data_IF_887123069605
#
_entry.id   IF_887123069605
#
_cell.length_a   1.000
_cell.length_b   1.000
_cell.length_c   1.000
_cell.angle_alpha   90.00
_cell.angle_beta   90.00
_cell.angle_gamma   90.00
#
_symmetry.space_group_name_H-M   'P 1'
#
loop_
_entity.id
_entity.type
_entity.pdbx_description
1 polymer ?
#
# COMPACT_ATOMS: atom_id res chain seq x y z
N UNK A 1 10.66 29.23 21.99
CA UNK A 1 9.96 30.41 20.86
C UNK A 1 10.99 30.12 19.48
N UNK A 2 11.62 29.56 19.69
CA UNK A 2 12.35 28.90 18.21
C UNK A 2 11.86 28.02 17.21
N UNK A 3 10.98 27.42 17.37
CA UNK A 3 10.02 26.48 16.46
C UNK A 3 9.28 27.08 15.70
N UNK A 4 8.49 28.54 15.66
CA UNK A 4 7.69 28.49 14.80
C UNK A 4 7.85 29.90 13.92
N UNK A 5 9.45 30.26 14.23
CA UNK A 5 10.33 31.33 13.51
C UNK A 5 9.56 31.12 11.83
N UNK A 6 8.95 30.15 11.26
CA UNK A 6 8.99 30.15 10.16
C UNK A 6 7.74 29.06 10.18
N UNK A 7 6.43 29.17 10.02
CA UNK A 7 5.37 28.30 9.80
C UNK A 7 5.16 27.81 8.96
N UNK A 8 5.13 27.91 7.91
CA UNK A 8 5.16 27.92 6.41
C UNK A 8 6.08 26.28 6.46
N UNK A 9 7.29 26.19 7.32
CA UNK A 9 8.38 25.43 6.97
C UNK A 9 7.84 24.39 7.95
N UNK A 10 7.55 24.56 8.80
CA UNK A 10 6.55 23.54 9.92
C UNK A 10 5.54 22.76 9.59
N UNK A 11 4.76 23.77 8.73
CA UNK A 11 3.09 22.98 7.86
C UNK A 11 3.96 22.84 7.23
N UNK A 12 5.20 22.51 6.28
CA UNK A 12 5.69 21.73 5.71
C UNK A 12 6.19 20.19 5.49
N UNK A 13 6.71 20.16 6.65
CA UNK A 13 7.20 19.20 7.55
C UNK A 13 5.90 18.29 8.27
N UNK A 14 5.24 18.95 8.70
CA UNK A 14 3.73 18.06 8.85
C UNK A 14 2.94 17.43 7.89
N UNK A 15 3.17 17.98 6.92
CA UNK A 15 2.85 17.62 5.04
C UNK A 15 3.22 16.54 4.70
N UNK A 16 4.72 16.64 5.05
CA UNK A 16 6.07 14.90 4.53
C UNK A 16 5.18 14.53 5.71
N UNK A 17 5.03 14.18 6.79
CA UNK A 17 4.32 13.19 7.51
C UNK A 17 3.43 12.91 7.10
N UNK A 18 2.62 13.53 6.83
CA UNK A 18 0.88 13.19 5.74
C UNK A 18 1.80 12.26 4.84
N UNK A 19 1.76 12.67 3.89
CA UNK A 19 2.40 12.43 2.51
C UNK A 19 2.78 10.82 2.42
N UNK A 20 3.43 11.05 3.52
CA UNK A 20 4.60 9.91 3.75
C UNK A 20 3.43 8.11 4.51
N UNK A 21 2.45 8.38 5.25
CA UNK A 21 1.71 7.86 6.10
C UNK A 21 0.59 7.69 4.81
N UNK A 22 0.13 8.56 4.14
CA UNK A 22 -0.81 8.37 3.02
C UNK A 22 -0.36 7.71 1.63
N UNK A 23 1.20 7.59 1.56
CA UNK A 23 1.63 6.97 0.21
C UNK A 23 1.94 5.62 0.80
N UNK A 24 2.36 5.45 2.30
CA UNK A 24 2.44 4.35 2.58
C UNK A 24 0.93 3.40 2.98
N UNK A 25 -0.14 3.70 2.69
CA UNK A 25 -1.38 2.88 2.41
C UNK A 25 -2.15 3.11 4.11
N UNK A 26 -1.92 4.16 4.77
CA UNK A 26 -2.49 4.57 5.98
C UNK A 26 -4.12 4.85 5.91
N UNK A 27 -4.55 4.35 6.72
CA UNK A 27 -6.20 5.25 6.80
C UNK A 27 -6.40 6.58 6.60
N UNK A 28 -7.19 7.39 6.04
CA UNK A 28 -7.12 8.67 5.80
C UNK A 28 -7.23 9.58 7.23
N UNK A 29 -8.51 8.77 8.16
CA UNK A 29 -8.72 9.36 9.24
C UNK A 29 -7.38 9.37 10.13
N UNK A 30 -6.96 8.37 10.18
CA UNK A 30 -5.72 8.12 11.11
C UNK A 30 -4.36 9.12 10.35
N UNK A 31 -4.43 9.30 9.19
CA UNK A 31 -3.12 10.76 9.14
C UNK A 31 -3.81 11.88 9.43
N UNK A 32 -4.99 12.18 8.95
CA UNK A 32 -5.45 13.57 9.54
C UNK A 32 -5.34 13.35 10.74
N UNK A 33 -5.48 13.00 11.79
CA UNK A 33 -5.18 12.71 13.31
C UNK A 33 -4.00 12.97 13.90
N UNK A 34 -3.39 12.08 12.59
CA UNK A 34 -1.43 12.56 13.33
C UNK A 34 -1.03 13.42 12.82
N UNK A 35 -1.62 14.46 11.83
CA UNK A 35 -1.22 15.40 11.25
C UNK A 35 -1.67 16.67 12.22
N UNK A 36 -2.77 16.49 12.94
CA UNK A 36 -3.64 17.52 13.71
C UNK A 36 -2.83 17.47 14.98
N UNK A 37 -2.47 16.03 15.68
CA UNK A 37 -1.72 16.08 16.25
C UNK A 37 0.19 17.09 16.50
N UNK A 38 0.65 16.55 15.70
CA UNK A 38 1.59 17.58 15.13
C UNK A 38 1.83 18.66 14.95
N UNK A 39 0.73 19.59 14.17
CA UNK A 39 0.28 20.88 14.34
C UNK A 39 0.15 21.64 15.52
N UNK A 40 -0.58 20.33 16.15
CA UNK A 40 -1.11 21.48 17.74
C UNK A 40 0.39 20.89 18.41
N UNK A 41 1.25 20.31 18.54
CA UNK A 41 2.74 19.80 19.10
C UNK A 41 3.50 21.18 18.86
N UNK A 42 3.32 21.48 17.48
CA UNK A 42 4.19 22.77 16.52
C UNK A 42 3.73 24.43 17.58
N UNK A 43 2.53 24.31 18.28
CA UNK A 43 1.21 25.30 18.64
C UNK A 43 0.44 26.10 17.57
N UNK A 44 0.75 25.53 16.60
CA UNK A 44 -0.70 25.81 16.10
C UNK A 44 -2.42 25.72 16.54
N UNK A 45 -2.58 26.59 16.59
CA UNK A 45 -3.97 27.08 17.51
C UNK A 45 -5.49 26.15 16.90
N UNK A 46 -5.58 26.02 15.43
CA UNK A 46 -6.19 25.74 14.92
C UNK A 46 -5.45 24.61 13.31
N UNK A 47 -6.01 23.68 13.26
CA UNK A 47 -5.76 22.65 12.15
C UNK A 47 -6.28 22.12 11.53
N UNK A 48 -7.07 22.59 10.20
CA UNK A 48 -8.26 21.91 9.54
C UNK A 48 -7.26 21.29 8.30
N UNK A 49 -7.56 19.56 8.26
CA UNK A 49 -7.06 18.77 7.47
C UNK A 49 -7.94 17.65 6.73
N UNK A 50 -7.88 17.76 5.44
CA UNK A 50 -8.40 17.18 4.45
C UNK A 50 -7.93 16.44 3.85
N UNK A 51 -7.78 15.10 3.71
CA UNK A 51 -6.97 13.99 2.94
C UNK A 51 -7.87 13.36 1.75
N UNK A 52 -7.84 13.40 1.06
CA UNK A 52 -8.52 12.46 -0.68
C UNK A 52 -7.58 11.28 -1.38
N UNK A 53 -7.71 10.56 -1.60
CA UNK A 53 -7.23 9.39 -2.50
C UNK A 53 -5.72 10.26 -2.80
N UNK A 54 -6.20 11.29 -3.30
CA UNK A 54 -5.18 11.78 -4.74
C UNK A 54 -4.52 13.42 -4.27
N UNK A 55 -5.16 13.63 -2.90
CA UNK A 55 -4.44 14.77 -2.90
C UNK A 55 -4.61 14.62 -1.11
N UNK A 56 -3.92 15.71 -0.39
CA UNK A 56 -4.29 16.53 0.80
C UNK A 56 -3.80 17.79 1.07
N UNK A 57 -4.85 18.69 1.63
CA UNK A 57 -4.98 19.79 2.24
C UNK A 57 -5.07 20.13 3.46
N UNK A 58 -4.46 21.14 4.11
CA UNK A 58 -4.11 21.35 5.63
C UNK A 58 -3.69 22.82 5.59
N UNK A 59 -5.23 23.57 6.14
CA UNK A 59 -4.92 24.85 6.73
C UNK A 59 -4.64 24.86 8.23
N UNK A 60 -3.71 25.87 8.67
CA UNK A 60 -3.31 25.92 10.24
C UNK A 60 -3.51 27.33 10.59
N UNK A 61 -4.19 27.62 11.43
CA UNK A 61 -4.00 29.52 12.24
C UNK A 61 -2.38 29.17 13.01
N UNK A 62 -1.69 30.28 13.15
CA UNK A 62 -0.94 30.37 14.31
C UNK A 62 -1.42 31.24 15.04
N UNK A 63 -0.88 31.81 16.36
CA UNK A 63 -0.92 32.54 17.32
C UNK A 63 -1.16 34.12 17.10
N UNK A 64 -0.77 34.90 16.42
CA UNK A 64 -0.68 35.68 15.43
C UNK A 64 -1.82 35.91 14.37
N UNK A 65 -3.20 34.84 14.60
CA UNK A 65 -4.12 34.68 13.66
C UNK A 65 -3.69 34.95 12.03
N UNK A 66 -2.63 34.69 11.76
CA UNK A 66 -2.33 34.16 10.53
C UNK A 66 -3.03 32.88 10.19
N UNK A 67 -3.31 32.44 8.92
CA UNK A 67 -4.04 31.65 8.37
C UNK A 67 -3.13 30.81 7.22
N UNK A 68 -2.86 29.74 7.46
CA UNK A 68 -1.81 29.45 6.27
C UNK A 68 -2.52 27.68 5.75
N UNK A 69 -2.47 28.26 4.47
CA UNK A 69 -2.77 26.81 3.82
C UNK A 69 -1.58 26.04 2.83
N UNK A 70 -1.42 24.88 2.74
CA UNK A 70 -0.73 24.02 1.70
C UNK A 70 -1.31 23.26 1.35
N UNK A 71 -0.98 22.34 0.37
CA UNK A 71 -1.59 20.78 -0.09
C UNK A 71 -0.78 20.30 -0.98
N UNK A 72 -0.68 19.41 -0.66
CA UNK A 72 -0.24 18.09 -1.39
C UNK A 72 -0.49 17.14 -2.23
N UNK A 73 -0.31 16.82 -3.66
CA UNK A 73 -0.81 15.25 -4.55
C UNK A 73 -0.30 14.64 -4.45
N UNK A 74 -1.07 13.49 -4.17
CA UNK A 74 -0.81 12.09 -3.81
C UNK A 74 -0.69 11.02 -5.31
N UNK A 75 0.79 11.10 -5.73
CA UNK A 75 1.01 10.57 -7.19
C UNK A 75 0.59 9.05 -7.54
N UNK A 76 1.20 8.41 -6.11
CA UNK A 76 1.21 6.74 -5.72
C UNK A 76 0.61 6.50 -4.71
N UNK A 77 0.12 5.44 -4.43
CA UNK A 77 0.09 4.51 -2.91
C UNK A 77 0.51 3.09 -3.31
N UNK A 78 0.73 2.81 -2.20
CA UNK A 78 1.86 1.54 -1.77
C UNK A 78 0.76 0.86 -0.54
N UNK A 79 1.45 -0.39 0.30
CA UNK A 79 1.54 -0.81 1.52
C UNK A 79 2.56 -0.94 1.91
N UNK A 80 3.37 -0.28 2.99
CA UNK A 80 4.53 0.02 3.20
C UNK A 80 3.97 0.48 5.10
N UNK A 81 3.71 -1.20 5.43
CA UNK A 81 3.90 -1.11 7.01
C UNK A 81 4.58 -0.88 7.57
N UNK A 82 5.81 -1.27 7.31
CA UNK A 82 7.15 -0.78 8.18
C UNK A 82 7.53 0.49 8.42
N UNK A 83 6.94 1.71 7.33
CA UNK A 83 6.93 3.01 6.72
C UNK A 83 5.93 3.43 7.84
N UNK A 84 4.60 3.01 7.69
CA UNK A 84 3.26 3.55 8.94
C UNK A 84 4.10 3.53 10.16
N UNK A 85 4.61 2.47 10.88
CA UNK A 85 4.97 2.35 12.19
C UNK A 85 6.04 3.34 12.71
N UNK A 86 7.20 3.25 11.61
CA UNK A 86 8.31 4.20 12.09
C UNK A 86 7.68 5.45 11.75
N UNK A 87 6.94 6.29 10.81
CA UNK A 87 6.54 7.46 10.96
C UNK A 87 5.51 7.76 12.28
N UNK A 88 4.41 6.53 13.10
CA UNK A 88 4.07 6.92 13.89
C UNK A 88 4.84 6.75 15.32
N UNK A 89 5.63 6.38 15.23
CA UNK A 89 6.87 6.11 16.51
C UNK A 89 7.06 7.49 16.34
N UNK A 90 7.57 7.88 15.12
CA UNK A 90 8.45 9.52 15.16
C UNK A 90 7.40 10.45 15.63
N UNK A 91 5.97 10.61 14.92
CA UNK A 91 5.26 11.85 15.58
C UNK A 91 4.87 11.13 16.96
N UNK A 92 4.59 10.37 17.34
CA UNK A 92 4.62 9.84 19.19
C UNK A 92 5.49 11.22 19.87
N UNK A 93 7.01 10.50 19.23
CA UNK A 93 7.94 11.02 19.87
C UNK A 93 7.76 12.81 19.81
N UNK A 94 7.60 13.36 18.67
CA UNK A 94 7.69 14.57 18.23
C UNK A 94 6.60 15.26 19.10
N UNK A 95 5.51 14.98 19.10
CA UNK A 95 4.38 15.04 19.92
C UNK A 95 4.44 15.90 21.50
N UNK A 96 5.08 14.81 21.98
CA UNK A 96 5.73 14.90 23.65
C UNK A 96 7.16 15.72 23.31
N UNK A 97 8.20 16.17 22.73
CA UNK A 97 9.46 16.95 22.69
C UNK A 97 9.12 17.33 21.22
N UNK A 98 8.74 17.61 20.70
CA UNK A 98 9.12 18.78 19.55
C UNK A 98 10.41 19.33 18.93
N UNK A 99 10.79 18.69 17.83
CA UNK A 99 12.18 18.54 17.58
C UNK A 99 12.21 19.74 16.17
N UNK A 100 13.01 20.83 15.59
CA UNK A 100 13.16 21.14 14.35
C UNK A 100 12.25 20.79 13.41
N UNK A 101 12.03 21.90 12.52
CA UNK A 101 11.43 21.38 10.93
C UNK A 101 12.26 20.32 10.51
N UNK A 102 12.98 20.86 10.09
CA UNK A 102 14.31 20.64 9.45
C UNK A 102 14.74 19.05 10.10
N UNK A 103 15.27 19.07 11.13
CA UNK A 103 15.56 17.70 11.86
C UNK A 103 14.14 16.63 11.21
N UNK A 104 12.66 17.25 11.66
CA UNK A 104 11.58 16.25 11.36
C UNK A 104 11.79 15.64 9.74
N UNK A 105 12.04 16.77 8.76
CA UNK A 105 12.03 16.34 7.40
C UNK A 105 13.21 15.51 7.56
N UNK A 106 13.89 15.61 7.80
CA UNK A 106 15.59 14.81 7.34
C UNK A 106 15.13 13.43 8.19
N UNK A 107 14.83 13.44 9.31
CA UNK A 107 13.97 11.99 9.47
C UNK A 107 13.21 10.80 8.94
N UNK A 108 12.30 11.79 8.25
CA UNK A 108 11.10 11.59 7.44
C UNK A 108 11.35 10.89 6.31
N UNK A 109 12.67 11.55 5.52
CA UNK A 109 13.36 10.67 4.39
C UNK A 109 14.09 9.99 4.66
N UNK A 110 15.02 9.73 5.92
CA UNK A 110 15.46 8.47 6.56
C UNK A 110 14.88 7.37 6.54
N UNK A 111 13.61 7.56 6.95
CA UNK A 111 12.41 6.48 6.98
C UNK A 111 12.03 5.99 5.20
N UNK A 112 12.21 7.21 4.75
CA UNK A 112 11.33 6.93 2.97
C UNK A 112 12.57 6.13 2.15
N UNK A 113 13.54 6.36 2.55
CA UNK A 113 14.58 5.91 1.90
C UNK A 113 15.83 5.11 2.87
N UNK A 114 15.02 4.21 3.82
CA UNK A 114 15.87 3.21 4.42
C UNK A 114 15.37 1.90 3.28
N UNK A 115 16.61 1.00 3.12
CA UNK A 115 16.85 0.23 2.34
C UNK A 115 15.97 -0.75 2.95
N UNK A 116 15.37 -1.72 2.37
CA UNK A 116 14.68 -2.81 2.60
C UNK A 116 15.04 -4.02 2.90
N UNK A 117 15.43 -4.19 4.18
CA UNK A 117 16.66 -5.16 4.43
C UNK A 117 15.66 -6.57 4.03
N UNK A 118 14.42 -6.26 4.41
CA UNK A 118 13.77 -7.48 4.53
C UNK A 118 13.12 -8.44 3.23
N UNK A 119 13.68 -8.24 1.91
CA UNK A 119 13.35 -8.78 0.54
C UNK A 119 13.24 -10.54 0.61
N UNK A 120 14.72 -10.78 1.46
CA UNK A 120 14.67 -12.37 1.65
C UNK A 120 13.50 -12.64 2.47
N UNK A 121 12.71 -12.04 3.59
CA UNK A 121 11.84 -12.40 4.03
C UNK A 121 10.58 -12.12 3.69
N UNK A 122 10.17 -11.20 2.72
CA UNK A 122 8.98 -11.30 1.79
C UNK A 122 8.86 -11.97 0.53
N UNK A 123 10.05 -12.66 0.30
CA UNK A 123 10.30 -13.98 -0.89
C UNK A 123 9.25 -15.13 -0.15
N UNK A 124 10.08 -15.14 1.57
CA UNK A 124 9.57 -16.27 2.63
C UNK A 124 7.91 -16.10 2.51
N UNK A 125 7.17 -14.65 2.55
CA UNK A 125 6.10 -14.68 3.15
C UNK A 125 5.39 -15.19 1.69
N UNK A 126 5.96 -14.85 0.56
CA UNK A 126 5.06 -14.98 -0.73
C UNK A 126 5.36 -16.55 -0.53
N UNK A 127 5.80 -17.52 -0.90
CA UNK A 127 6.23 -18.74 -0.73
C UNK A 127 5.21 -19.28 0.05
N UNK A 128 5.12 -18.98 1.77
CA UNK A 128 4.57 -19.42 2.61
C UNK A 128 2.81 -19.54 2.43
N UNK A 129 2.75 -18.14 2.05
CA UNK A 129 1.24 -17.66 1.76
C UNK A 129 0.85 -18.01 0.64
N UNK A 130 1.20 -18.45 -0.44
CA UNK A 130 0.57 -18.95 -1.51
C UNK A 130 0.76 -20.97 -1.39
N UNK A 131 1.59 -21.38 -1.03
CA UNK A 131 1.25 -22.27 -0.91
C UNK A 131 0.30 -23.02 0.44
N UNK A 132 0.21 -22.34 1.62
CA UNK A 132 -0.41 -22.43 2.41
C UNK A 132 -1.61 -22.27 1.90
N UNK A 133 -2.29 -21.28 1.15
CA UNK A 133 -4.02 -20.41 0.55
C UNK A 133 -3.98 -21.95 -0.42
N UNK A 134 -2.82 -22.27 -1.25
CA UNK A 134 -3.47 -23.88 -1.90
C UNK A 134 -4.13 -24.52 -1.46
N UNK A 135 -3.15 -24.81 -0.56
CA UNK A 135 -3.85 -26.39 0.26
C UNK A 135 -4.94 -25.89 1.26
N UNK A 136 -4.77 -24.84 1.91
CA UNK A 136 -6.09 -24.53 2.68
C UNK A 136 -7.29 -24.78 1.64
N UNK A 137 -7.75 -24.07 0.18
CA UNK A 137 -8.61 -24.35 -0.64
C UNK A 137 -9.27 -25.47 -0.71
N UNK A 138 -8.37 -26.65 -0.67
CA UNK A 138 -8.00 -27.68 -0.91
C UNK A 138 -7.46 -28.67 -1.51
N UNK A 139 -6.38 -28.00 -2.39
CA UNK A 139 -5.21 -28.48 -3.27
C UNK A 139 -4.26 -29.67 -2.25
N UNK A 140 -3.54 -30.01 -3.50
CA UNK A 140 -2.57 -31.51 -2.15
C UNK A 140 -1.58 -30.87 -2.09
N UNK A 141 -1.07 -31.36 -1.45
CA UNK A 141 0.52 -30.96 -1.27
C UNK A 141 1.69 -30.35 -2.27
N UNK A 142 1.14 -31.41 -3.62
CA UNK A 142 2.33 -31.03 -4.73
C UNK A 142 1.72 -29.69 -5.29
N UNK A 143 0.15 -29.19 -5.29
CA UNK A 143 -0.48 -28.21 -5.71
C UNK A 143 0.22 -26.99 -5.02
N UNK A 144 0.46 -27.16 -3.54
CA UNK A 144 1.09 -26.27 -2.61
C UNK A 144 2.29 -25.52 -2.85
N UNK A 145 3.45 -27.13 -3.55
CA UNK A 145 4.94 -26.65 -3.75
C UNK A 145 5.03 -25.66 -5.28
N UNK A 146 3.76 -26.41 -6.10
CA UNK A 146 3.88 -25.43 -7.48
C UNK A 146 2.90 -24.02 -7.53
N UNK A 147 2.39 -24.02 -6.48
CA UNK A 147 2.12 -22.70 -5.98
C UNK A 147 3.24 -21.41 -5.90
N UNK A 148 4.13 -22.14 -4.96
CA UNK A 148 5.03 -21.73 -4.30
C UNK A 148 6.37 -21.55 -5.33
N UNK A 149 6.54 -22.11 -6.41
CA UNK A 149 7.10 -21.73 -7.31
C UNK A 149 6.62 -20.44 -8.51
N UNK A 150 5.36 -20.43 -8.10
CA UNK A 150 4.42 -19.18 -9.31
C UNK A 150 4.83 -18.44 -8.92
N UNK A 151 4.67 -18.39 -7.21
CA UNK A 151 5.00 -16.77 -6.37
C UNK A 151 6.21 -16.72 -6.50
N UNK A 152 7.12 -17.03 -6.56
CA UNK A 152 8.08 -16.17 -6.59
C UNK A 152 8.40 -15.53 -8.51
N UNK A 153 7.80 -16.16 -8.94
CA UNK A 153 7.55 -15.32 -10.44
C UNK A 153 6.65 -13.98 -10.19
N UNK A 154 6.17 -14.25 -9.13
CA UNK A 154 4.84 -12.75 -9.14
C UNK A 154 5.70 -12.28 -7.88
N UNK A 155 6.67 -12.39 -7.20
CA UNK A 155 7.97 -11.73 -6.67
C UNK A 155 8.80 -11.10 -7.57
N UNK A 156 9.41 -11.81 -8.60
CA UNK A 156 10.35 -10.97 -9.36
C UNK A 156 9.55 -9.79 -9.89
N UNK A 157 8.31 -10.22 -10.83
CA UNK A 157 7.31 -8.95 -11.31
C UNK A 157 7.26 -7.59 -10.68
N UNK A 158 6.96 -8.12 -9.33
CA UNK A 158 6.89 -6.99 -8.33
C UNK A 158 7.96 -6.21 -8.02
N UNK A 159 9.20 -6.50 -8.12
CA UNK A 159 10.23 -5.91 -7.70
C UNK A 159 10.60 -5.28 -8.82
N UNK A 160 10.64 -6.05 -10.58
CA UNK A 160 10.85 -5.18 -11.52
C UNK A 160 9.90 -4.29 -12.26
N UNK A 161 8.56 -4.81 -11.64
CA UNK A 161 7.63 -3.34 -11.78
C UNK A 161 8.04 -2.28 -11.05
N UNK A 162 7.74 -2.57 -10.11
CA UNK A 162 8.58 -1.21 -9.02
C UNK A 162 9.57 -0.58 -9.47
N UNK A 163 10.54 -1.10 -10.44
CA UNK A 163 11.87 -0.34 -11.20
C UNK A 163 11.65 0.22 -12.37
N UNK A 164 10.70 -0.11 -12.78
CA UNK A 164 10.28 0.15 -14.06
C UNK A 164 9.03 1.19 -13.76
N UNK A 165 8.41 1.58 -13.05
CA UNK A 165 7.47 2.46 -12.24
C UNK A 165 5.94 2.23 -13.61
N UNK A 166 5.83 1.20 -13.87
CA UNK A 166 4.30 0.56 -14.49
C UNK A 166 3.44 1.05 -13.54
N UNK A 167 2.31 1.58 -14.31
CA UNK A 167 1.06 1.57 -13.62
C UNK A 167 0.38 1.00 -12.57
N UNK A 168 0.18 0.92 -11.55
CA UNK A 168 -0.58 -0.86 -10.82
C UNK A 168 -0.97 -1.32 -10.80
N UNK A 169 -2.63 -0.97 -12.08
CA UNK A 169 -3.12 -2.06 -12.51
C UNK A 169 -2.35 -2.80 -13.54
N UNK A 170 -1.79 -1.72 -14.72
CA UNK A 170 -1.22 -3.03 -15.86
C UNK A 170 -0.16 -3.74 -15.55
N UNK A 171 0.80 -4.12 -14.21
CA UNK A 171 1.30 -4.49 -13.38
C UNK A 171 0.83 -5.64 -13.02
N UNK A 172 -0.27 -5.18 -12.16
CA UNK A 172 -1.48 -6.11 -11.82
C UNK A 172 -1.71 -7.65 -12.56
N UNK A 173 -2.60 -6.91 -13.64
CA UNK A 173 -2.92 -7.45 -14.93
C UNK A 173 -2.18 -8.58 -15.47
N UNK A 174 -0.37 -7.58 -15.68
CA UNK A 174 0.66 -8.47 -16.04
C UNK A 174 0.65 -9.91 -15.09
N UNK A 175 1.09 -9.31 -14.13
CA UNK A 175 1.65 -10.35 -12.87
C UNK A 175 0.66 -11.77 -12.61
N UNK A 176 -0.90 -11.17 -12.77
CA UNK A 176 -1.89 -12.49 -12.43
C UNK A 176 -1.89 -13.25 -13.97
N UNK A 177 -1.61 -12.76 -15.53
CA UNK A 177 -1.11 -13.56 -16.73
C UNK A 177 -0.12 -14.40 -15.91
N UNK A 178 1.15 -13.68 -16.39
CA UNK A 178 1.92 -14.74 -15.96
C UNK A 178 1.83 -15.63 -15.22
N UNK A 179 1.30 -15.13 -13.93
CA UNK A 179 1.11 -16.60 -12.69
C UNK A 179 0.32 -17.66 -13.64
N UNK A 180 -1.05 -17.23 -13.74
CA UNK A 180 -1.84 -18.36 -14.51
C UNK A 180 -0.98 -19.37 -15.72
N UNK A 181 -0.18 -18.31 -16.67
CA UNK A 181 0.87 -18.84 -17.51
C UNK A 181 1.47 -19.97 -16.58
N UNK A 182 2.33 -19.57 -15.61
CA UNK A 182 3.29 -20.82 -14.98
C UNK A 182 2.22 -21.52 -13.89
N UNK A 183 1.44 -21.48 -13.76
CA UNK A 183 0.35 -22.24 -13.31
C UNK A 183 -0.13 -23.30 -14.39
N UNK A 184 -0.77 -23.24 -15.37
CA UNK A 184 -0.85 -24.35 -16.49
C UNK A 184 0.46 -25.06 -16.53
N UNK A 185 1.59 -24.64 -16.52
CA UNK A 185 2.88 -24.98 -16.76
C UNK A 185 2.99 -25.83 -16.00
N UNK A 186 2.85 -25.68 -14.49
CA UNK A 186 3.17 -26.80 -13.43
C UNK A 186 2.32 -28.00 -13.72
N UNK A 187 0.92 -27.97 -14.14
CA UNK A 187 0.03 -28.75 -14.29
C UNK A 187 0.12 -29.70 -15.62
N UNK A 188 0.79 -28.87 -16.26
CA UNK A 188 1.14 -29.69 -17.97
C UNK A 188 2.70 -30.75 -17.59
N UNK A 189 3.55 -30.22 -16.51
CA UNK A 189 4.81 -30.56 -16.01
C UNK A 189 4.37 -32.02 -15.62
N UNK A 190 3.19 -32.27 -14.58
CA UNK A 190 2.89 -33.06 -13.28
C UNK A 190 3.66 -33.00 -12.52
N UNK A 191 4.13 -31.91 -12.29
CA UNK A 191 4.45 -31.06 -10.34
C UNK A 191 2.95 -30.69 -9.71
N UNK A 192 2.06 -29.56 -10.58
CA UNK A 192 0.75 -29.73 -9.91
C UNK A 192 -0.14 -30.48 -10.42
N UNK A 193 -1.31 -30.84 -9.85
CA UNK A 193 -2.32 -31.62 -10.39
C UNK A 193 -3.82 -30.29 -10.65
N UNK A 194 -3.91 -29.75 -9.67
CA UNK A 194 -5.28 -29.22 -9.81
C UNK A 194 -4.80 -27.54 -10.13
N UNK A 195 -5.10 -27.17 -11.71
CA UNK A 195 -4.88 -25.45 -11.94
C UNK A 195 -5.76 -24.67 -11.04
N UNK A 196 -6.91 -24.96 -10.63
CA UNK A 196 -7.46 -24.11 -9.73
C UNK A 196 -7.17 -23.40 -8.52
N UNK A 197 -6.59 -24.53 -7.53
CA UNK A 197 -6.22 -24.50 -6.24
C UNK A 197 -4.29 -23.62 -6.67
N UNK A 198 -3.57 -23.54 -7.32
CA UNK A 198 -2.22 -23.38 -7.34
C UNK A 198 -2.89 -21.86 -7.65
N UNK A 199 -4.07 -21.51 -8.65
CA UNK A 199 -4.17 -20.48 -9.15
C UNK A 199 -4.81 -19.51 -7.75
N UNK A 200 -5.69 -19.78 -7.32
CA UNK A 200 -6.29 -19.40 -6.09
C UNK A 200 -5.05 -19.00 -5.10
N UNK A 201 -4.62 -20.32 -4.94
CA UNK A 201 -3.31 -19.80 -3.34
C UNK A 201 -2.30 -18.74 -4.01
N UNK A 202 -2.03 -18.72 -5.67
CA UNK A 202 -1.51 -16.80 -6.14
C UNK A 202 -1.94 -15.84 -5.85
N UNK A 203 -3.28 -15.90 -6.40
CA UNK A 203 -4.38 -14.73 -6.39
C UNK A 203 -4.39 -14.20 -5.10
N UNK A 204 -3.98 -14.76 -3.58
CA UNK A 204 -4.41 -13.79 -2.27
C UNK A 204 -2.99 -13.29 -1.99
N UNK A 205 -2.11 -13.42 -3.05
CA UNK A 205 -0.85 -12.35 -2.68
C UNK A 205 -1.09 -11.09 -3.39
N UNK A 206 -2.33 -11.26 -4.96
CA UNK A 206 -2.85 -9.90 -5.60
C UNK A 206 -3.81 -9.21 -5.20
N UNK A 207 -4.77 -9.86 -4.52
CA UNK A 207 -6.24 -9.28 -4.03
C UNK A 207 -5.70 -8.03 -2.79
N UNK A 208 -6.22 -6.93 -3.04
CA UNK A 208 -5.96 -5.85 -2.74
C UNK A 208 -7.06 -5.41 -1.32
N UNK A 209 -6.93 -6.73 -0.22
CA UNK A 209 -7.54 -6.80 0.90
C UNK A 209 -7.45 -5.80 1.78
N UNK A 210 -5.91 -5.45 2.30
CA UNK A 210 -6.09 -4.31 3.27
C UNK A 210 -6.59 -2.77 2.62
N UNK A 211 -6.59 -2.53 1.74
CA UNK A 211 -7.07 -1.34 0.52
C UNK A 211 -8.53 -1.23 0.55
N UNK A 212 -9.30 -2.05 0.17
CA UNK A 212 -10.71 -2.54 0.29
C UNK A 212 -10.93 -2.93 1.76
N UNK A 213 -10.88 -3.33 3.03
CA UNK A 213 -10.99 -3.22 4.22
C UNK A 213 -10.82 -1.73 4.45
N UNK A 214 -9.94 -1.16 4.25
CA UNK A 214 -9.51 0.24 4.72
C UNK A 214 -11.02 1.00 4.38
N UNK A 215 -10.94 1.03 2.64
CA UNK A 215 -12.15 1.71 2.13
C UNK A 215 -13.77 1.64 2.94
N UNK A 216 -13.49 0.37 3.57
CA UNK A 216 -15.23 -0.07 3.82
C UNK A 216 -15.08 0.68 5.33
N UNK A 217 -14.26 0.58 6.33
CA UNK A 217 -13.74 1.39 7.11
C UNK A 217 -14.45 3.54 7.33
N UNK A 218 -13.88 3.39 6.19
CA UNK A 218 -13.63 5.17 5.92
C UNK A 218 -14.96 5.35 5.92
N UNK A 219 -15.67 4.34 4.91
CA UNK A 219 -16.93 4.47 4.31
C UNK A 219 -18.14 4.66 6.13
N UNK A 220 -17.54 4.01 7.10
CA UNK A 220 -18.71 3.44 7.86
C UNK A 220 -18.02 4.83 8.76
N UNK A 221 -17.28 5.49 8.88
CA UNK A 221 -16.30 6.42 9.50
C UNK A 221 -17.19 7.89 9.23
N UNK A 222 -17.50 8.08 8.11
CA UNK A 222 -18.11 9.00 7.17
C UNK A 222 -17.60 9.63 6.23
N UNK A 223 -16.07 9.45 5.54
CA UNK A 223 -15.32 9.55 4.83
C UNK A 223 -15.70 9.10 3.67
N UNK A 224 -16.93 8.90 3.37
CA UNK A 224 -17.98 8.27 2.19
C UNK A 224 -16.89 8.35 0.41
N UNK A 225 -16.45 9.39 0.34
CA UNK A 225 -15.92 10.29 -0.97
C UNK A 225 -14.72 8.81 -0.99
N UNK A 226 -13.60 9.55 -0.05
CA UNK A 226 -12.68 8.84 0.07
C UNK A 226 -12.80 7.09 0.43
N UNK A 227 -13.99 6.76 1.05
CA UNK A 227 -13.71 5.34 0.98
C UNK A 227 -14.38 4.98 -0.37
N UNK A 228 -15.26 5.06 -1.63
CA UNK A 228 -15.61 4.91 -2.66
C UNK A 228 -14.73 4.77 -3.40
N UNK A 229 -13.66 5.58 -3.93
CA UNK A 229 -12.66 6.20 -4.29
C UNK A 229 -11.89 4.94 -4.22
N UNK A 230 -11.36 4.65 -2.60
CA UNK A 230 -10.41 3.54 -2.48
C UNK A 230 -11.09 2.31 -2.97
N UNK A 231 -12.72 2.04 -2.94
CA UNK A 231 -13.07 0.47 -2.99
C UNK A 231 -13.21 0.43 -4.34
N UNK A 232 -13.60 1.47 -5.42
CA UNK A 232 -13.36 1.60 -6.88
C UNK A 232 -11.81 1.40 -6.96
N UNK A 233 -10.81 1.33 -6.65
CA UNK A 233 -10.11 1.27 -6.96
C UNK A 233 -9.74 -0.42 -6.70
N UNK A 234 -9.90 -0.70 -5.74
CA UNK A 234 -10.15 -2.40 -5.04
C UNK A 234 -10.77 -2.91 -6.13
N UNK A 235 -11.97 -2.68 -6.24
CA UNK A 235 -12.85 -3.18 -7.76
C UNK A 235 -11.77 -3.01 -8.69
N UNK A 236 -11.36 -2.36 -9.37
CA UNK A 236 -10.40 -2.40 -10.56
C UNK A 236 -8.60 -3.03 -10.53
N UNK A 237 -8.77 -3.54 -9.30
CA UNK A 237 -7.76 -4.31 -9.47
C UNK A 237 -7.92 -5.58 -9.62
N UNK A 238 -9.45 -6.03 -8.79
CA UNK A 238 -9.97 -7.56 -9.24
C UNK A 238 -10.02 -7.64 -10.36
N UNK A 239 -10.63 -6.65 -11.30
CA UNK A 239 -11.26 -7.24 -12.37
C UNK A 239 -9.56 -6.92 -13.56
N UNK A 240 -8.64 -6.26 -13.15
CA UNK A 240 -7.25 -6.63 -13.65
C UNK A 240 -6.94 -7.96 -13.03
N UNK A 241 -6.85 -8.26 -12.15
CA UNK A 241 -6.73 -10.33 -12.11
C UNK A 241 -7.43 -10.96 -12.68
N UNK A 242 -8.68 -10.57 -13.20
CA UNK A 242 -9.68 -11.66 -13.15
C UNK A 242 -9.55 -11.64 -15.04
N UNK A 243 -8.82 -10.11 -15.68
CA UNK A 243 -8.57 -9.61 -16.78
C UNK A 243 -7.40 -10.97 -17.52
N UNK A 244 -6.86 -10.76 -16.36
CA UNK A 244 -5.15 -10.96 -17.03
C UNK A 244 -5.21 -13.00 -16.59
N UNK A 245 -5.80 -13.55 -15.54
CA UNK A 245 -6.29 -14.58 -15.89
C UNK A 245 -6.87 -14.96 -16.95
N UNK A 246 -8.01 -14.67 -17.51
CA UNK A 246 -8.88 -14.89 -18.15
C UNK A 246 -8.39 -15.38 -19.63
N UNK A 247 -7.30 -14.04 -20.13
CA UNK A 247 -6.47 -13.87 -21.05
C UNK A 247 -5.82 -15.08 -21.38
N UNK A 248 -5.15 -16.22 -20.21
CA UNK A 248 -4.04 -16.97 -20.30
C UNK A 248 -5.19 -18.57 -20.37
N UNK A 249 -6.15 -18.43 -19.47
CA UNK A 249 -6.91 -19.58 -19.55
C UNK A 249 -7.93 -19.64 -21.10
N UNK A 250 -8.55 -18.87 -21.51
CA UNK A 250 -8.63 -18.60 -23.06
C UNK A 250 -7.81 -19.38 -24.21
N UNK A 251 -6.94 -18.79 -24.03
CA UNK A 251 -5.81 -18.78 -24.78
C UNK A 251 -5.10 -20.63 -24.50
N UNK A 252 -5.23 -20.74 -23.46
CA UNK A 252 -5.00 -22.62 -22.81
C UNK A 252 -5.95 -23.87 -23.22
N UNK A 253 -7.06 -23.11 -23.83
CA UNK A 253 -7.97 -24.01 -24.40
C UNK A 253 -9.13 -24.32 -23.38
N UNK A 254 -9.27 -23.61 -22.31
CA UNK A 254 -10.29 -24.23 -21.09
C UNK A 254 -10.49 -26.01 -20.56
N UNK A 255 -9.18 -26.32 -21.40
CA UNK A 255 -9.09 -27.80 -21.13
C UNK A 255 -8.34 -28.52 -20.53
N UNK A 256 -7.96 -27.51 -18.92
CA UNK A 256 -7.78 -28.98 -18.23
C UNK A 256 -8.37 -28.93 -16.71
N UNK A 257 -9.89 -29.58 -17.26
CA UNK A 257 -10.66 -29.96 -16.27
C UNK A 257 -10.42 -31.77 -16.39
#
# INVERSE_FOLDING_TARGET
>A
RGLMDRPEQTLSAVLDAGELLLTSGAEAARVEDTMRRLARAYGFVRADVLTITASMAVTVRTADDQVITQTRRILRRGTDMRCIEAVNELSRKVCVNPIPPEELHARLEAIRTAPDKLRCRLLLAYLITSGSFAVFFGGTWRDGIAAMLCSVLLYVIGVLGDRISLQPLVLTMVSSAAMCAAAALTVKTGMGQNLDYIIIGNIMLLIPGIPFVNSMRDIFVGDTITGLLSAFEAVLRALAIAAGCALVLMQTGGGVV
#
